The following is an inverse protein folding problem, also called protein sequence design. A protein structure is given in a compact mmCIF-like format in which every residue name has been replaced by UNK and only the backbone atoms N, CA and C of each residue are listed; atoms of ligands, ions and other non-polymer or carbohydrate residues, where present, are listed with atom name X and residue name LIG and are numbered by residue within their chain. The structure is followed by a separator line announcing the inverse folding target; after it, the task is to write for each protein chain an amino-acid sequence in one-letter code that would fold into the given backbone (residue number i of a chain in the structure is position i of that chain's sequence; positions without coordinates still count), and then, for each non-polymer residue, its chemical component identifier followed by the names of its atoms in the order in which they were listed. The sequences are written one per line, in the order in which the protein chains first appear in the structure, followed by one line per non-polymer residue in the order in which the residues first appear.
data_IF_232289809576
#
_entry.id   IF_232289809576
#
_cell.length_a   1.000
_cell.length_b   1.000
_cell.length_c   1.000
_cell.angle_alpha   90.00
_cell.angle_beta   90.00
_cell.angle_gamma   90.00
#
_symmetry.space_group_name_H-M   'P 1'
#
loop_
_entity.id
_entity.type
_entity.pdbx_description
1 polymer ?
#
# COMPACT_ATOMS: atom_id res chain seq x y z
N UNK A 1 14.19 -15.25 -9.22
CA UNK A 1 13.29 -14.57 -8.69
C UNK A 1 13.77 -13.18 -8.07
N UNK A 2 13.14 -12.34 -7.98
CA UNK A 2 13.23 -10.92 -7.28
C UNK A 2 12.55 -10.18 -6.29
N UNK A 3 13.08 -9.82 -4.86
CA UNK A 3 12.94 -9.09 -4.23
C UNK A 3 12.30 -7.77 -4.29
N UNK A 4 11.41 -6.96 -3.74
CA UNK A 4 11.55 -5.67 -3.19
C UNK A 4 11.28 -5.05 -2.28
N UNK A 5 11.08 -3.54 -1.90
CA UNK A 5 10.88 -3.68 -0.51
C UNK A 5 10.14 -2.08 -0.57
N UNK A 6 9.11 -2.22 0.08
CA UNK A 6 7.98 -0.81 0.10
C UNK A 6 8.11 -0.18 1.15
N UNK A 7 8.02 1.41 1.11
CA UNK A 7 7.98 2.15 2.32
C UNK A 7 6.73 3.20 2.15
N UNK A 8 6.01 3.59 3.00
CA UNK A 8 4.94 4.83 2.46
C UNK A 8 4.36 5.36 3.84
N UNK A 9 4.20 6.42 4.02
CA UNK A 9 3.78 7.08 5.31
C UNK A 9 2.90 8.08 4.79
N UNK A 10 1.75 8.21 6.12
CA UNK A 10 0.67 9.35 5.12
C UNK A 10 0.88 10.49 6.91
N UNK A 11 0.52 11.13 6.93
CA UNK A 11 0.23 12.41 8.54
C UNK A 11 -1.36 12.13 8.55
N UNK A 12 -1.68 12.22 9.69
CA UNK A 12 -3.24 12.49 10.05
C UNK A 12 -3.59 13.65 9.58
N UNK A 13 -4.71 14.09 9.35
CA UNK A 13 -5.50 15.07 9.12
C UNK A 13 -7.04 15.15 9.21
N UNK A 14 -7.69 16.57 8.62
CA UNK A 14 -8.81 16.32 8.77
C UNK A 14 -9.51 15.45 7.73
N UNK A 15 -10.74 14.69 8.49
CA UNK A 15 -11.28 13.72 7.78
C UNK A 15 -12.23 12.93 9.01
N UNK A 16 -12.55 12.05 8.43
CA UNK A 16 -14.14 10.98 9.08
C UNK A 16 -13.51 9.52 8.53
N UNK A 17 -12.36 9.12 8.02
CA UNK A 17 -11.99 7.66 7.57
C UNK A 17 -11.31 8.02 6.81
N UNK A 18 -10.27 6.58 7.54
CA UNK A 18 -9.29 6.33 6.16
C UNK A 18 -9.35 5.61 4.69
N UNK A 19 -8.84 5.48 3.70
CA UNK A 19 -8.79 4.74 2.96
C UNK A 19 -7.00 3.68 3.20
N UNK A 20 -7.07 2.13 2.97
CA UNK A 20 -6.24 1.50 3.91
C UNK A 20 -6.19 0.04 3.09
N UNK A 21 -5.64 -0.02 2.20
CA UNK A 21 -5.83 -1.67 1.55
C UNK A 21 -7.05 -1.72 0.51
N UNK A 22 -7.44 -0.20 0.36
CA UNK A 22 -8.15 -0.60 -0.51
C UNK A 22 -10.20 -0.17 0.43
N UNK A 23 -9.77 -0.61 1.86
CA UNK A 23 -10.59 -0.50 2.30
C UNK A 23 -11.08 0.62 3.51
N UNK A 24 -12.16 1.48 3.34
CA UNK A 24 -12.37 2.71 3.93
C UNK A 24 -12.88 2.31 5.53
N UNK A 25 -12.10 2.83 6.25
CA UNK A 25 -12.21 2.78 8.03
C UNK A 25 -12.47 4.13 8.92
N UNK A 26 -13.70 3.96 9.17
CA UNK A 26 -14.06 5.09 10.01
C UNK A 26 -12.87 5.57 11.18
N UNK A 27 -12.41 6.47 11.54
CA UNK A 27 -11.56 7.00 12.51
C UNK A 27 -12.05 8.63 12.39
N UNK A 28 -11.72 9.18 13.63
CA UNK A 28 -11.74 10.37 13.72
C UNK A 28 -10.83 11.23 12.88
N UNK A 29 -9.78 10.96 12.12
CA UNK A 29 -9.42 11.93 11.25
C UNK A 29 -8.87 11.07 9.84
N UNK A 30 -8.43 11.64 8.99
CA UNK A 30 -7.98 11.23 7.45
C UNK A 30 -7.05 10.93 7.22
N UNK A 31 -6.52 11.05 6.16
CA UNK A 31 -5.17 11.05 5.67
C UNK A 31 -4.51 11.79 4.59
N UNK A 32 -3.84 12.28 4.92
CA UNK A 32 -3.27 13.68 4.00
C UNK A 32 -2.63 13.12 3.13
N UNK A 33 -2.94 13.54 1.91
CA UNK A 33 -2.34 12.49 0.72
C UNK A 33 -2.57 13.48 -0.72
N UNK A 34 -2.04 13.86 -2.05
CA UNK A 34 -2.46 13.87 -3.37
C UNK A 34 -3.38 12.86 -4.00
N UNK A 35 -3.23 12.10 -3.43
CA UNK A 35 -3.58 10.48 -3.85
C UNK A 35 -5.16 10.20 -2.83
N UNK A 36 -5.89 8.66 -2.59
CA UNK A 36 -6.63 8.54 -1.89
C UNK A 36 -6.00 8.49 -0.51
N UNK A 37 -4.72 9.12 -0.53
CA UNK A 37 -4.02 8.62 0.63
C UNK A 37 -3.63 6.73 1.21
N UNK A 38 -3.72 5.88 0.33
CA UNK A 38 -3.55 4.32 0.66
C UNK A 38 -2.60 4.71 0.96
N UNK A 39 -1.64 4.58 2.46
CA UNK A 39 -0.63 4.15 2.42
C UNK A 39 0.28 2.44 2.30
N UNK A 40 -0.97 1.53 2.32
CA UNK A 40 -0.51 -0.01 2.12
C UNK A 40 -0.33 -0.36 0.47
N UNK A 41 -1.69 0.25 -0.32
CA UNK A 41 -1.23 0.28 -1.97
C UNK A 41 -0.36 1.07 -2.35
N UNK A 42 0.04 2.03 -1.56
CA UNK A 42 1.74 2.90 -2.06
C UNK A 42 3.14 2.12 -1.84
N UNK A 43 2.93 1.60 -0.90
CA UNK A 43 4.17 1.35 -0.42
C UNK A 43 4.12 -0.67 -0.99
N UNK A 44 3.02 -0.89 -1.50
CA UNK A 44 3.24 -2.10 -2.25
C UNK A 44 3.77 -1.88 -3.67
N UNK A 45 2.83 -0.83 -4.56
CA UNK A 45 3.57 -0.73 -5.54
C UNK A 45 5.06 -0.26 -5.94
N UNK A 46 5.30 0.68 -4.80
CA UNK A 46 6.55 0.73 -4.68
C UNK A 46 7.57 -0.72 -4.44
N UNK A 47 7.22 -1.51 -3.65
CA UNK A 47 7.46 -2.93 -3.57
C UNK A 47 7.97 -4.05 -4.94
N UNK A 48 6.64 -3.76 -5.37
CA UNK A 48 6.75 -4.43 -7.04
C UNK A 48 7.47 -3.49 -7.72
N UNK A 49 7.52 -2.38 -7.89
CA UNK A 49 8.57 -1.65 -8.74
C UNK A 49 9.71 -1.50 -8.73
N UNK A 50 10.01 -1.68 -7.61
CA UNK A 50 11.57 -2.15 -7.42
C UNK A 50 12.33 -3.56 -7.21
N UNK A 51 11.25 -4.22 -7.33
CA UNK A 51 11.49 -6.21 -7.38
C UNK A 51 12.02 -5.54 -8.84
N UNK A 52 11.04 -5.39 -9.89
CA UNK A 52 11.45 -5.31 -11.00
C UNK A 52 12.62 -4.18 -11.74
N UNK A 53 13.36 -3.52 -10.91
CA UNK A 53 14.07 -2.29 -11.10
C UNK A 53 13.67 -1.60 -12.05
N UNK A 54 12.38 -1.03 -11.85
CA UNK A 54 11.25 -0.05 -11.96
C UNK A 54 11.31 1.45 -11.45
N UNK A 55 12.01 1.69 -10.27
CA UNK A 55 11.79 3.32 -9.50
C UNK A 55 10.87 2.98 -8.61
N UNK A 56 9.91 3.84 -8.55
CA UNK A 56 9.07 3.70 -7.45
C UNK A 56 8.02 4.30 -8.22
N UNK A 57 6.69 4.49 -7.39
CA UNK A 57 5.42 5.55 -7.78
C UNK A 57 5.14 7.21 -8.40
N UNK A 58 6.25 7.48 -7.57
CA UNK A 58 6.57 9.21 -8.35
C UNK A 58 7.46 8.92 -9.45
N UNK A 59 7.75 7.93 -9.93
CA UNK A 59 8.90 7.95 -11.29
C UNK A 59 7.56 8.09 -12.42
N UNK A 60 6.28 7.33 -11.78
CA UNK A 60 5.49 6.92 -12.80
C UNK A 60 4.28 7.72 -12.65
N UNK A 61 3.87 8.14 -11.47
CA UNK A 61 2.49 8.52 -11.38
C UNK A 61 2.82 9.99 -10.26
N UNK A 62 3.69 11.23 -10.84
CA UNK A 62 4.20 12.35 -9.98
C UNK A 62 3.07 13.02 -9.73
N UNK A 63 3.41 13.61 -8.56
CA UNK A 63 2.18 14.07 -7.47
C UNK A 63 2.32 15.28 -8.32
N UNK A 64 2.72 16.13 -9.44
CA UNK A 64 3.01 17.28 -10.22
C UNK A 64 1.87 17.35 -11.38
N UNK A 65 1.15 15.70 -11.22
CA UNK A 65 0.63 16.01 -12.73
C UNK A 65 -0.89 15.91 -11.95
N UNK A 66 -1.61 16.88 -12.36
CA UNK A 66 -3.20 16.93 -12.41
C UNK A 66 -3.89 15.46 -12.19
N UNK A 67 -3.55 14.63 -13.79
CA UNK A 67 -4.79 13.99 -13.94
C UNK A 67 -4.16 12.78 -12.70
N UNK A 68 -3.68 12.61 -11.83
CA UNK A 68 -3.40 11.58 -10.80
C UNK A 68 -4.26 12.21 -9.12
N UNK A 69 -4.68 13.53 -8.82
CA UNK A 69 -5.27 13.89 -8.09
C UNK A 69 -6.27 13.35 -7.65
N UNK A 70 -6.40 12.88 -6.34
CA UNK A 70 -7.47 12.15 -5.85
C UNK A 70 -7.35 10.77 -6.63
N UNK A 71 -6.35 10.02 -7.02
CA UNK A 71 -6.23 9.05 -7.77
C UNK A 71 -7.12 7.55 -6.78
N UNK A 72 -7.47 7.00 -7.35
CA UNK A 72 -7.80 5.40 -6.84
C UNK A 72 -6.44 4.68 -6.97
N UNK A 73 -5.94 4.17 -5.55
CA UNK A 73 -4.21 3.85 -5.71
C UNK A 73 -4.83 2.42 -5.98
N UNK A 74 -5.97 1.48 -6.04
CA UNK A 74 -6.05 0.33 -6.36
C UNK A 74 -5.86 0.20 -8.14
N UNK A 75 -6.30 1.68 -8.68
CA UNK A 75 -6.14 1.66 -9.93
C UNK A 75 -4.53 1.66 -10.00
N UNK A 76 -4.11 2.84 -9.04
CA UNK A 76 -2.74 2.31 -9.30
C UNK A 76 -1.94 1.09 -9.04
N UNK A 77 -2.33 0.42 -8.46
CA UNK A 77 -1.61 -1.05 -8.39
C UNK A 77 -1.66 -1.65 -9.73
N UNK A 78 -2.89 -1.72 -10.08
CA UNK A 78 -3.04 -2.44 -11.20
C UNK A 78 -2.50 -2.25 -12.37
N UNK A 79 -2.15 -0.81 -12.47
CA UNK A 79 -1.33 -0.48 -13.53
C UNK A 79 0.17 -0.47 -12.88
N UNK A 80 0.66 -0.83 -12.47
CA UNK A 80 1.86 -1.08 -11.13
C UNK A 80 2.00 -2.47 -12.08
N UNK A 81 1.05 -3.59 -11.58
CA UNK A 81 0.97 -4.65 -12.27
C UNK A 81 1.14 -5.36 -13.55
N UNK A 82 0.59 -4.54 -14.57
CA UNK A 82 0.98 -4.22 -15.90
C UNK A 82 2.49 -3.77 -15.91
N UNK A 83 2.89 -3.09 -15.47
CA UNK A 83 4.37 -2.53 -16.06
C UNK A 83 5.20 -3.79 -15.29
N UNK A 84 4.64 -4.32 -14.60
CA UNK A 84 5.56 -5.50 -13.59
C UNK A 84 6.13 -6.64 -15.13
N UNK A 85 4.62 -7.21 -15.36
CA UNK A 85 4.14 -8.37 -15.80
C UNK A 85 4.77 -8.10 -17.73
N UNK A 86 4.68 -6.45 -18.20
CA UNK A 86 5.72 -6.05 -19.35
C UNK A 86 7.05 -6.25 -18.99
N UNK A 87 7.57 -6.30 -18.19
CA UNK A 87 9.04 -6.46 -17.80
C UNK A 87 8.87 -8.42 -17.63
N UNK A 88 8.09 -9.34 -17.63
CA UNK A 88 8.12 -10.67 -17.71
C UNK A 88 8.34 -11.18 -16.12
N UNK A 89 7.73 -10.61 -15.35
CA UNK A 89 7.56 -11.20 -14.08
C UNK A 89 5.91 -11.37 -13.62
N UNK A 90 5.73 -12.15 -12.79
CA UNK A 90 4.60 -12.17 -12.28
C UNK A 90 4.64 -12.24 -10.63
N UNK A 91 3.66 -12.12 -10.02
CA UNK A 91 3.80 -11.59 -8.25
C UNK A 91 3.45 -12.94 -7.49
N UNK A 92 4.86 -13.59 -7.01
CA UNK A 92 5.02 -15.00 -6.48
C UNK A 92 4.29 -14.99 -5.11
N UNK A 93 4.52 -13.47 -3.71
CA UNK A 93 3.51 -13.67 -2.88
C UNK A 93 4.24 -12.32 -2.80
N UNK A 94 3.36 -11.52 -1.83
CA UNK A 94 3.47 -10.14 -0.72
C UNK A 94 3.27 -10.64 0.24
N UNK A 95 3.82 -9.42 1.32
CA UNK A 95 3.70 -9.39 2.50
C UNK A 95 3.98 -7.33 3.31
N UNK A 96 3.16 -7.10 4.31
CA UNK A 96 2.77 -5.90 4.28
C UNK A 96 2.88 -5.74 5.78
N UNK A 97 3.12 -5.43 6.54
CA UNK A 97 3.17 -5.16 7.73
C UNK A 97 2.76 -3.19 7.87
N UNK A 98 1.77 -3.15 8.74
CA UNK A 98 0.93 -1.46 8.91
C UNK A 98 1.33 -1.20 10.64
N UNK A 99 2.35 -0.56 10.67
CA UNK A 99 2.43 0.77 11.69
C UNK A 99 1.44 1.65 11.86
N UNK A 100 0.42 1.53 13.11
CA UNK A 100 -0.48 2.56 13.35
C UNK A 100 -0.53 1.98 14.79
N UNK A 101 -1.06 3.42 15.56
CA UNK A 101 -1.13 3.21 17.06
C UNK A 101 -2.66 3.01 16.89
N UNK A 102 -3.50 3.47 16.06
CA UNK A 102 -4.87 3.43 15.72
C UNK A 102 -5.27 3.84 14.94
N UNK A 103 -6.52 3.20 13.61
CA UNK A 103 -7.31 2.36 14.55
C UNK A 103 -6.83 1.26 14.26
N UNK A 104 -7.69 0.40 14.94
CA UNK A 104 -7.47 -1.02 15.29
C UNK A 104 -8.03 -1.64 13.92
N UNK A 105 -6.67 -2.48 13.06
CA UNK A 105 -6.87 -3.15 11.99
C UNK A 105 -7.24 -4.46 11.20
N UNK A 106 -6.91 -4.93 13.00
CA UNK A 106 -7.74 -6.80 12.79
C UNK A 106 -8.89 -6.52 12.19
N UNK A 107 -10.35 -6.32 12.19
CA UNK A 107 -11.18 -5.84 11.61
C UNK A 107 -11.53 -5.88 9.70
N UNK A 108 -10.43 -5.42 9.68
CA UNK A 108 -10.38 -4.72 8.40
C UNK A 108 -9.15 -5.79 7.30
N UNK A 109 -8.26 -6.81 7.96
CA UNK A 109 -7.22 -7.02 7.67
C UNK A 109 -7.99 -7.92 5.98
N UNK A 110 -8.68 -9.14 5.97
CA UNK A 110 -9.07 -10.00 5.20
C UNK A 110 -9.86 -9.06 4.23
N UNK A 111 -10.84 -8.55 4.35
CA UNK A 111 -10.51 -7.64 2.85
C UNK A 111 -9.85 -6.44 2.28
N UNK A 112 -8.65 -6.42 3.51
CA UNK A 112 -7.85 -5.84 2.91
C UNK A 112 -7.22 -6.91 1.70
N UNK A 113 -6.82 -7.94 2.31
CA UNK A 113 -6.12 -9.35 1.39
C UNK A 113 -6.91 -9.26 0.40
N UNK A 114 -8.34 -9.54 0.50
CA UNK A 114 -8.77 -9.92 -0.72
C UNK A 114 -9.00 -8.99 -2.04
N UNK A 115 -9.19 -7.76 -1.64
CA UNK A 115 -9.03 -6.93 -2.68
C UNK A 115 -7.44 -6.63 -3.07
N UNK A 116 -6.72 -6.53 -2.46
CA UNK A 116 -4.88 -6.71 -2.87
C UNK A 116 -5.00 -8.49 -4.08
N UNK A 117 -5.29 -9.17 -3.53
CA UNK A 117 -5.29 -10.39 -4.11
C UNK A 117 -6.26 -10.50 -5.50
N UNK A 118 -7.06 -9.80 -5.24
CA UNK A 118 -8.24 -9.18 -6.70
C UNK A 118 -6.93 -8.27 -7.87
N UNK A 119 -6.93 -7.60 -7.15
CA UNK A 119 -5.73 -6.40 -8.07
C UNK A 119 -4.84 -7.04 -8.61
N UNK A 120 -3.88 -8.08 -8.05
CA UNK A 120 -2.80 -8.88 -8.39
C UNK A 120 -2.87 -9.92 -9.07
N UNK A 121 -4.36 -10.53 -9.38
CA UNK A 121 -4.98 -11.51 -9.71
C UNK A 121 -3.82 -12.76 -9.39
N UNK A 122 -3.94 -12.94 -8.04
CA UNK A 122 -3.01 -13.78 -7.00
C UNK A 122 -4.50 -14.77 -6.58
N UNK A 123 -3.85 -15.55 -5.49
CA UNK A 123 -4.42 -16.06 -4.60
C UNK A 123 -4.40 -15.61 -3.41
N UNK A 124 -5.94 -15.59 -2.03
CA UNK A 124 -5.65 -14.86 -0.85
C UNK A 124 -4.36 -14.90 -0.48
N UNK A 125 -3.73 -16.58 -0.59
CA UNK A 125 -2.89 -16.92 0.30
C UNK A 125 -1.96 -16.77 -0.16
N UNK A 126 -1.68 -15.64 -0.99
CA UNK A 126 0.23 -15.01 -1.42
C UNK A 126 -0.23 -13.83 -0.68
N UNK A 127 -1.33 -13.42 -0.13
CA UNK A 127 -1.10 -11.68 0.61
C UNK A 127 -1.58 -12.05 1.80
N UNK A 128 -0.11 -11.47 2.48
CA UNK A 128 -0.74 -11.30 3.90
C UNK A 128 -0.18 -9.41 4.05
N UNK A 129 -1.13 -9.38 5.39
CA UNK A 129 -1.30 -8.15 5.81
C UNK A 129 -1.50 -8.22 7.59
N UNK A 130 -0.44 -7.68 7.59
CA UNK A 130 -0.36 -7.95 9.54
C UNK A 130 -0.54 -6.39 9.85
N UNK A 131 -0.65 -6.20 11.15
CA UNK A 131 -0.33 -4.71 11.63
C UNK A 131 0.34 -4.74 13.28
N UNK A 132 0.80 -3.80 13.59
CA UNK A 132 1.52 -3.40 14.91
C UNK A 132 1.17 -2.35 15.33
N UNK A 133 1.44 -1.91 16.38
CA UNK A 133 1.90 -0.57 17.52
C UNK A 133 3.05 -0.54 17.39
N UNK A 134 3.96 0.88 17.87
CA UNK A 134 4.64 0.67 17.96
C UNK A 134 4.99 1.48 19.90
N UNK A 135 3.87 0.62 20.61
CA UNK A 135 3.98 0.83 21.96
C UNK A 135 3.96 2.57 22.62
N UNK A 136 3.40 3.32 22.04
CA UNK A 136 3.06 4.48 21.95
C UNK A 136 4.50 5.62 21.41
N UNK A 137 5.35 4.60 20.90
CA UNK A 137 6.42 5.35 20.70
C UNK A 137 6.36 5.92 18.95
N UNK A 138 7.10 7.51 18.76
CA UNK A 138 7.10 7.99 17.70
C UNK A 138 6.69 8.62 17.38
N UNK A 139 6.19 9.00 16.02
CA UNK A 139 5.11 9.62 15.33
C UNK A 139 3.99 8.50 14.87
N UNK A 140 3.86 7.43 14.89
CA UNK A 140 2.93 6.17 15.27
C UNK A 140 2.51 5.80 16.27
N UNK A 141 3.52 5.87 17.43
CA UNK A 141 2.81 6.49 19.06
C UNK A 141 2.14 7.07 19.23
N UNK A 142 2.65 8.28 18.49
CA UNK A 142 1.84 9.93 19.16
C UNK A 142 0.32 10.11 18.05
N UNK A 143 0.05 9.15 17.09
CA UNK A 143 -0.80 9.38 16.45
C UNK A 143 -0.69 10.06 15.26
N UNK A 144 0.18 10.56 14.59
CA UNK A 144 0.67 12.05 13.69
C UNK A 144 0.41 11.44 12.43
N UNK A 145 0.10 9.78 12.60
CA UNK A 145 0.42 9.25 10.96
C UNK A 145 0.66 7.68 11.10
N UNK A 146 0.39 7.06 10.13
CA UNK A 146 0.47 5.64 9.43
C UNK A 146 1.36 5.27 8.38
N UNK A 147 2.57 4.59 9.25
CA UNK A 147 3.56 4.04 8.30
C UNK A 147 3.10 1.85 7.76
N UNK A 148 3.43 2.24 6.82
CA UNK A 148 3.78 0.86 6.04
C UNK A 148 4.71 0.31 5.23
N UNK A 149 5.56 -1.12 5.64
CA UNK A 149 6.21 -1.38 4.96
C UNK A 149 5.70 -2.73 4.13
N UNK A 150 5.94 -2.89 3.02
CA UNK A 150 5.95 -3.50 1.81
C UNK A 150 6.94 -5.03 1.44
N UNK A 151 6.72 -5.93 1.26
CA UNK A 151 8.11 -6.72 0.55
C UNK A 151 7.16 -7.52 -0.56
N UNK A 152 7.46 -7.29 -1.62
CA UNK A 152 7.66 -8.48 -2.74
C UNK A 152 8.50 -9.19 -3.17
N UNK A 153 7.87 -10.52 -3.31
CA UNK A 153 8.65 -11.86 -4.46
C UNK A 153 7.52 -11.78 -5.63
N UNK A 154 8.69 -11.54 -7.02
CA UNK A 154 8.35 -11.83 -7.93
C UNK A 154 9.16 -12.76 -8.98
N UNK A 155 8.48 -13.77 -9.41
CA UNK A 155 8.78 -15.18 -10.42
C UNK A 155 8.77 -14.47 -11.97
N UNK A 156 9.74 -15.22 -12.51
CA UNK A 156 9.70 -15.36 -14.11
C UNK A 156 7.83 -15.82 -14.37
N UNK A 157 7.49 -14.86 -16.05
CA UNK A 157 6.27 -15.63 -15.83
C UNK A 157 6.18 -17.13 -16.68
#
# INVERSE_FOLDING_TARGET
MRIGHGYDVHRFGEGEFITLGGVRIPHKFGLIAHSDGDVLLHALSDALLGAAALGDIGRHFPDTDPQFKGADSRALLRHVLALVRGKGWQVGNIDATIVAQAPKMAPHIEQMRELIAADLEVETDQVNVKATTTEKLGFAGREEGIAVHAVALLLPL
#
